data_IF_617304366051
#
_entry.id   IF_617304366051
#
_cell.length_a   1.000
_cell.length_b   1.000
_cell.length_c   1.000
_cell.angle_alpha   90.00
_cell.angle_beta   90.00
_cell.angle_gamma   90.00
#
_symmetry.space_group_name_H-M   'P 1'
#
loop_
_entity.id
_entity.type
_entity.pdbx_description
1 polymer ?
#
# COMPACT_ATOMS: atom_id res chain seq x y z
N UNK A 1 -20.02 -8.91 -35.45
CA UNK A 1 -19.05 -9.11 -35.68
C UNK A 1 -18.46 -8.78 -36.94
N UNK A 2 -18.49 -9.50 -38.02
CA UNK A 2 -18.12 -9.22 -39.49
C UNK A 2 -18.63 -8.16 -39.95
N UNK A 3 -19.83 -7.59 -39.91
CA UNK A 3 -20.46 -6.01 -40.40
C UNK A 3 -19.89 -5.00 -39.51
N UNK A 4 -19.16 -4.99 -38.84
CA UNK A 4 -18.66 -4.04 -38.02
C UNK A 4 -17.16 -3.93 -38.57
N UNK A 5 -16.18 -4.65 -38.48
CA UNK A 5 -15.05 -5.10 -39.14
C UNK A 5 -14.73 -4.33 -40.26
N UNK A 6 -16.29 -4.68 -41.22
CA UNK A 6 -16.40 -3.92 -42.46
C UNK A 6 -16.53 -2.33 -42.68
N UNK A 7 -17.37 -1.98 -41.74
CA UNK A 7 -17.69 -0.89 -41.65
C UNK A 7 -16.46 0.05 -40.84
N UNK A 8 -15.55 -0.75 -40.03
CA UNK A 8 -14.10 0.01 -39.47
C UNK A 8 -13.50 0.05 -40.90
N UNK A 9 -12.91 -0.71 -41.43
CA UNK A 9 -12.32 -0.84 -42.55
C UNK A 9 -12.79 0.07 -43.41
N UNK A 10 -13.87 0.25 -43.76
CA UNK A 10 -14.18 1.80 -44.84
C UNK A 10 -14.31 2.72 -44.48
N UNK A 11 -14.29 3.18 -42.81
CA UNK A 11 -14.11 4.45 -42.12
C UNK A 11 -12.29 4.66 -42.38
N UNK A 12 -12.07 3.64 -42.33
CA UNK A 12 -10.73 3.77 -42.19
C UNK A 12 -10.06 4.13 -43.50
N UNK A 13 -10.43 3.98 -44.63
CA UNK A 13 -9.92 3.20 -46.34
C UNK A 13 -10.45 5.47 -46.18
N UNK A 14 -11.68 5.55 -45.80
CA UNK A 14 -12.24 7.20 -46.24
C UNK A 14 -11.49 8.13 -44.81
N UNK A 15 -11.33 8.03 -44.08
CA UNK A 15 -9.99 8.74 -43.40
C UNK A 15 -9.03 8.91 -44.25
N UNK A 16 -8.28 7.89 -44.44
CA UNK A 16 -6.97 7.59 -45.06
C UNK A 16 -7.23 8.18 -46.46
N UNK A 17 -8.03 8.38 -47.22
CA UNK A 17 -8.38 8.78 -48.44
C UNK A 17 -8.56 10.72 -48.39
N UNK A 18 -9.23 10.61 -47.13
CA UNK A 18 -9.29 12.50 -46.74
C UNK A 18 -8.25 13.07 -46.81
N UNK A 19 -7.06 12.23 -46.07
CA UNK A 19 -5.66 13.15 -46.32
C UNK A 19 -5.30 13.46 -47.49
N UNK A 20 -5.44 12.76 -48.78
CA UNK A 20 -4.88 12.75 -49.87
C UNK A 20 -6.32 13.75 -50.32
N UNK A 21 -6.72 14.41 -49.67
CA UNK A 21 -8.05 15.10 -49.79
C UNK A 21 -7.67 16.62 -49.51
N UNK A 22 -7.18 16.87 -48.57
CA UNK A 22 -6.48 18.23 -47.84
C UNK A 22 -6.05 18.99 -49.04
N UNK A 23 -6.29 19.92 -49.35
CA UNK A 23 -6.50 20.62 -50.36
C UNK A 23 -4.82 21.70 -50.23
N UNK A 24 -4.14 20.99 -51.07
CA UNK A 24 -2.62 21.77 -51.00
C UNK A 24 -2.95 23.44 -51.50
N UNK A 25 -3.89 23.71 -50.72
CA UNK A 25 -4.06 25.37 -51.09
C UNK A 25 -2.97 26.39 -50.23
N UNK A 26 -2.22 27.04 -51.30
CA UNK A 26 -1.69 27.59 -50.09
C UNK A 26 -2.03 28.76 -49.10
N UNK A 27 -1.77 28.53 -47.94
CA UNK A 27 -2.01 29.30 -46.78
C UNK A 27 -2.12 31.03 -47.49
N UNK A 28 -2.87 31.46 -47.26
CA UNK A 28 -2.33 33.04 -47.51
C UNK A 28 -2.27 33.63 -45.99
N UNK A 29 -1.24 33.53 -45.69
CA UNK A 29 -0.23 34.08 -44.59
C UNK A 29 -0.08 35.89 -44.71
N UNK A 30 -0.98 36.34 -43.75
CA UNK A 30 -1.31 37.59 -43.99
C UNK A 30 0.13 38.22 -43.49
N UNK A 31 0.44 39.41 -44.23
CA UNK A 31 1.49 39.80 -44.24
C UNK A 31 1.82 41.37 -44.22
N UNK A 32 2.03 42.38 -43.43
CA UNK A 32 1.86 44.23 -43.58
C UNK A 32 2.75 44.56 -45.02
N UNK A 33 3.87 43.77 -45.33
CA UNK A 33 4.56 44.00 -46.55
C UNK A 33 5.70 43.41 -46.87
N UNK A 34 6.13 43.68 -48.03
CA UNK A 34 7.35 42.72 -48.50
C UNK A 34 8.46 44.17 -48.08
N UNK A 35 9.36 43.39 -47.57
CA UNK A 35 10.81 43.51 -47.25
C UNK A 35 11.38 44.74 -48.47
N UNK A 36 12.08 45.71 -48.26
CA UNK A 36 12.75 46.57 -49.19
C UNK A 36 14.03 46.82 -48.15
N UNK A 37 14.92 47.03 -49.19
CA UNK A 37 16.60 47.04 -48.82
C UNK A 37 16.53 48.21 -49.91
N UNK A 38 16.95 49.53 -48.60
CA UNK A 38 17.72 50.44 -49.41
C UNK A 38 19.48 50.24 -49.05
N UNK A 39 20.16 50.50 -50.56
CA UNK A 39 21.63 50.34 -50.88
C UNK A 39 21.77 52.04 -51.32
N UNK A 40 22.51 52.49 -49.94
CA UNK A 40 23.00 53.73 -50.11
C UNK A 40 24.15 53.82 -50.82
N UNK A 41 24.67 54.59 -52.21
CA UNK A 41 26.14 54.11 -52.38
C UNK A 41 27.27 56.09 -52.30
N UNK A 42 27.43 55.80 -51.53
CA UNK A 42 28.32 57.84 -51.73
C UNK A 42 28.73 57.89 -52.63
N UNK A 43 28.25 59.50 -53.30
CA UNK A 43 29.22 60.06 -54.21
C UNK A 43 30.18 60.98 -53.83
N UNK A 44 31.24 61.11 -54.26
CA UNK A 44 32.20 61.92 -54.13
C UNK A 44 32.18 63.53 -54.09
N UNK A 45 30.76 64.07 -54.75
CA UNK A 45 30.38 64.81 -54.98
C UNK A 45 28.74 65.13 -55.06
N UNK A 46 27.97 65.45 -54.39
CA UNK A 46 26.62 65.39 -54.63
C UNK A 46 25.86 64.69 -53.64
N UNK A 47 24.31 64.62 -53.77
CA UNK A 47 23.82 63.88 -52.82
C UNK A 47 23.93 62.19 -52.53
N UNK A 48 23.84 61.14 -52.02
CA UNK A 48 23.86 59.91 -51.91
C UNK A 48 22.81 59.14 -53.68
N UNK A 49 23.30 58.07 -53.23
CA UNK A 49 22.30 57.56 -54.63
C UNK A 49 21.86 56.40 -54.03
N UNK A 50 20.21 56.53 -54.14
CA UNK A 50 19.83 55.47 -52.89
C UNK A 50 19.15 54.69 -53.77
N UNK A 51 19.44 53.42 -54.08
CA UNK A 51 18.44 52.12 -54.69
C UNK A 51 17.69 51.63 -53.60
N UNK A 52 16.98 51.13 -54.71
CA UNK A 52 15.40 50.77 -53.57
C UNK A 52 14.90 49.66 -54.05
N UNK A 53 15.54 48.34 -53.51
CA UNK A 53 15.27 46.77 -54.41
C UNK A 53 14.16 45.83 -53.08
N UNK A 54 12.81 45.44 -53.57
CA UNK A 54 12.28 44.98 -53.24
C UNK A 54 12.59 43.48 -53.31
N UNK A 55 12.43 42.73 -51.91
CA UNK A 55 12.85 41.10 -51.52
C UNK A 55 12.09 40.57 -51.58
N UNK A 56 12.19 38.97 -51.85
CA UNK A 56 11.04 38.07 -51.26
C UNK A 56 10.38 37.98 -49.75
N UNK A 57 10.95 38.42 -49.16
CA UNK A 57 10.52 38.27 -47.31
C UNK A 57 9.43 38.80 -47.16
N UNK A 58 8.63 38.68 -46.48
CA UNK A 58 7.20 39.50 -45.86
C UNK A 58 7.60 39.63 -44.34
N UNK A 59 7.24 40.38 -44.44
CA UNK A 59 7.24 41.29 -42.97
C UNK A 59 5.48 40.99 -42.51
N UNK A 60 5.81 40.62 -41.37
CA UNK A 60 4.37 40.20 -40.43
C UNK A 60 4.88 41.26 -39.19
N UNK A 61 3.38 41.85 -39.01
CA UNK A 61 3.44 42.31 -37.25
C UNK A 61 3.65 41.29 -35.90
N UNK A 62 3.74 41.85 -34.90
CA UNK A 62 3.99 40.92 -34.10
C UNK A 62 2.94 40.13 -33.49
N UNK A 63 1.72 40.70 -33.38
CA UNK A 63 0.49 39.99 -33.63
C UNK A 63 -0.40 39.10 -34.57
N UNK A 64 0.34 39.34 -36.14
CA UNK A 64 0.31 38.70 -37.15
C UNK A 64 1.12 37.31 -36.68
N UNK A 65 1.98 37.33 -36.52
CA UNK A 65 3.02 36.14 -36.26
C UNK A 65 2.75 35.43 -34.98
N UNK A 66 2.44 36.28 -33.89
CA UNK A 66 1.35 35.36 -32.43
C UNK A 66 0.37 34.29 -33.37
N UNK A 67 -0.32 34.57 -34.14
CA UNK A 67 -1.44 34.62 -34.67
C UNK A 67 -1.38 33.17 -35.63
N UNK A 68 -0.41 33.01 -36.00
CA UNK A 68 0.27 32.23 -37.37
C UNK A 68 1.05 31.28 -36.46
N UNK A 69 2.12 31.71 -35.58
CA UNK A 69 2.68 30.45 -34.49
C UNK A 69 1.03 29.95 -33.72
N UNK A 70 0.27 30.52 -33.33
CA UNK A 70 -0.75 29.79 -32.47
C UNK A 70 -1.91 28.72 -33.59
N UNK A 71 -1.57 29.22 -34.89
CA UNK A 71 -2.10 28.23 -35.88
C UNK A 71 -1.75 26.88 -36.05
N UNK A 72 -0.16 27.25 -36.38
CA UNK A 72 0.74 26.03 -36.95
C UNK A 72 0.48 25.53 -35.42
N UNK A 73 1.05 25.91 -34.53
CA UNK A 73 1.25 25.29 -33.22
C UNK A 73 -0.40 23.81 -32.87
N UNK A 74 -1.28 24.58 -33.36
CA UNK A 74 -2.82 23.85 -33.20
C UNK A 74 -2.64 22.68 -34.07
N UNK A 75 -2.05 23.17 -35.49
CA UNK A 75 -2.00 22.10 -36.60
C UNK A 75 -1.35 21.00 -36.06
N UNK A 76 -0.06 21.22 -35.84
CA UNK A 76 1.10 20.23 -35.24
C UNK A 76 0.07 19.60 -34.04
N UNK A 77 -0.30 20.10 -32.99
CA UNK A 77 -1.35 19.08 -32.62
C UNK A 77 -1.81 18.50 -32.40
N UNK A 78 -2.95 18.76 -33.61
CA UNK A 78 -3.95 18.11 -34.28
C UNK A 78 -3.19 17.04 -34.67
N UNK A 79 -2.29 17.14 -35.64
CA UNK A 79 -1.33 16.10 -36.36
C UNK A 79 -0.86 15.04 -35.68
N UNK A 80 -0.51 15.31 -34.46
CA UNK A 80 0.29 13.91 -33.35
C UNK A 80 -0.98 13.50 -32.54
N UNK A 81 -2.20 14.27 -32.00
CA UNK A 81 -2.91 13.39 -31.62
C UNK A 81 -3.61 12.52 -32.42
N UNK A 82 -3.50 12.87 -33.89
CA UNK A 82 -4.28 12.14 -35.01
C UNK A 82 -3.17 10.58 -35.30
N UNK A 83 -2.29 10.79 -35.42
CA UNK A 83 -1.23 9.79 -35.47
C UNK A 83 -1.17 9.17 -34.20
N UNK A 84 -1.50 9.58 -33.19
CA UNK A 84 -1.23 8.80 -31.54
C UNK A 84 -2.63 7.65 -31.78
N UNK A 85 -4.11 8.67 -32.43
CA UNK A 85 -5.43 8.06 -32.26
C UNK A 85 -5.39 6.35 -33.14
N UNK A 86 -4.30 6.71 -34.24
CA UNK A 86 -4.64 6.05 -35.40
C UNK A 86 -3.20 4.74 -34.95
N UNK A 87 -2.67 4.90 -34.49
CA UNK A 87 -1.40 3.59 -33.73
C UNK A 87 -2.20 3.07 -32.45
N UNK A 88 -3.22 3.67 -31.77
CA UNK A 88 -3.53 3.09 -30.66
C UNK A 88 -4.71 1.96 -31.19
N UNK A 89 -4.24 0.53 -30.91
CA UNK A 89 -6.10 -0.13 -30.90
C UNK A 89 -6.39 -0.13 -29.75
N UNK A 90 -7.50 0.79 -29.69
CA UNK A 90 -8.81 1.13 -28.44
C UNK A 90 -9.58 -0.50 -28.25
N UNK A 91 -9.02 -1.12 -28.96
CA UNK A 91 -9.90 -2.51 -28.83
C UNK A 91 -9.56 -3.47 -28.08
N UNK A 92 -8.29 -4.06 -28.19
CA UNK A 92 -7.37 -4.56 -27.30
C UNK A 92 -7.26 -4.03 -26.12
N UNK A 93 -6.52 -2.72 -25.80
CA UNK A 93 -6.84 -1.56 -24.89
C UNK A 93 -7.79 -1.98 -23.47
N UNK A 94 -9.05 -1.75 -24.35
CA UNK A 94 -10.25 -1.70 -23.68
C UNK A 94 -10.14 -3.69 -22.90
N UNK A 95 -9.72 -4.55 -24.42
CA UNK A 95 -10.18 -6.16 -23.63
C UNK A 95 -8.64 -6.34 -22.03
N UNK A 96 -7.36 -5.66 -22.57
CA UNK A 96 -6.66 -5.85 -21.46
C UNK A 96 -7.59 -5.17 -20.08
N UNK A 97 -7.81 -3.91 -20.31
CA UNK A 97 -8.37 -3.49 -19.25
C UNK A 97 -9.01 -4.56 -18.40
N UNK A 98 -10.38 -4.48 -19.37
CA UNK A 98 -11.36 -5.34 -18.73
C UNK A 98 -10.81 -6.95 -18.20
N UNK A 99 -9.89 -7.44 -18.62
CA UNK A 99 -9.37 -8.93 -18.31
C UNK A 99 -8.51 -8.60 -17.00
N UNK A 100 -8.14 -7.10 -16.54
CA UNK A 100 -7.08 -7.11 -15.78
C UNK A 100 -8.68 -6.88 -14.54
N UNK A 101 -9.57 -5.88 -14.88
CA UNK A 101 -10.69 -5.35 -14.17
C UNK A 101 -11.12 -6.60 -13.11
N UNK A 102 -11.59 -7.82 -14.22
CA UNK A 102 -12.03 -9.10 -13.71
C UNK A 102 -11.21 -9.93 -12.95
N UNK A 103 -9.63 -9.93 -12.98
CA UNK A 103 -8.38 -10.75 -12.55
C UNK A 103 -8.57 -10.21 -10.79
N UNK A 104 -8.62 -8.48 -10.83
CA UNK A 104 -8.74 -7.71 -10.11
C UNK A 104 -10.17 -8.21 -8.90
N UNK A 105 -11.08 -8.40 -9.79
CA UNK A 105 -12.21 -8.62 -9.02
C UNK A 105 -12.68 -10.24 -8.35
N UNK A 106 -11.72 -10.76 -9.02
CA UNK A 106 -12.28 -12.26 -8.48
C UNK A 106 -10.89 -12.33 -7.54
N UNK A 107 -9.81 -12.07 -7.30
CA UNK A 107 -8.79 -11.69 -6.31
C UNK A 107 -9.12 -11.22 -4.95
N UNK A 108 -10.18 -10.23 -5.06
CA UNK A 108 -10.95 -9.58 -4.16
C UNK A 108 -11.54 -10.36 -3.48
N UNK A 109 -12.34 -11.53 -4.36
CA UNK A 109 -13.50 -12.06 -3.99
C UNK A 109 -13.11 -12.83 -2.93
N UNK A 110 -11.77 -13.86 -3.50
CA UNK A 110 -11.18 -14.88 -2.95
C UNK A 110 -10.52 -14.25 -1.66
N UNK A 111 -10.24 -13.25 -1.68
CA UNK A 111 -9.53 -12.33 -0.41
C UNK A 111 -10.13 -11.95 1.19
N UNK A 112 -11.58 -11.66 0.20
CA UNK A 112 -13.14 -11.65 1.53
C UNK A 112 -13.36 -12.72 1.97
N UNK A 113 -13.34 -13.98 1.40
CA UNK A 113 -13.73 -15.53 1.55
C UNK A 113 -12.79 -15.63 2.50
N UNK A 114 -11.15 -15.79 2.58
CA UNK A 114 -10.13 -16.05 3.43
C UNK A 114 -10.39 -15.22 4.47
N UNK A 115 -10.24 -13.89 4.37
CA UNK A 115 -10.41 -13.09 5.37
C UNK A 115 -11.93 -13.09 6.41
N UNK A 116 -12.69 -14.32 5.87
CA UNK A 116 -14.17 -14.22 6.54
C UNK A 116 -13.72 -15.49 7.56
N UNK A 117 -13.26 -16.58 6.45
CA UNK A 117 -12.51 -17.62 7.61
C UNK A 117 -11.49 -17.68 8.76
N UNK A 118 -10.74 -16.87 8.10
CA UNK A 118 -9.70 -16.40 9.11
C UNK A 118 -10.68 -15.86 11.11
N UNK A 119 -11.55 -14.56 10.54
CA UNK A 119 -12.04 -14.07 11.27
C UNK A 119 -12.60 -15.48 12.21
N UNK A 120 -13.19 -16.00 11.40
CA UNK A 120 -14.24 -17.27 12.19
C UNK A 120 -12.79 -18.55 13.27
N UNK A 121 -12.12 -18.91 12.13
CA UNK A 121 -10.81 -19.72 13.24
C UNK A 121 -10.40 -18.81 14.34
N UNK A 122 -10.03 -17.47 14.45
CA UNK A 122 -9.38 -16.29 15.51
C UNK A 122 -10.98 -16.37 16.57
N UNK A 123 -11.73 -16.73 16.00
CA UNK A 123 -13.25 -16.19 16.99
C UNK A 123 -13.01 -17.41 18.15
N UNK A 124 -13.50 -18.86 17.08
CA UNK A 124 -12.92 -20.13 18.09
C UNK A 124 -11.79 -20.02 18.76
N UNK A 125 -10.68 -20.19 18.61
CA UNK A 125 -9.55 -19.85 18.96
C UNK A 125 -9.51 -19.03 20.08
N UNK A 126 -10.08 -18.35 20.00
CA UNK A 126 -10.22 -16.99 21.51
C UNK A 126 -11.55 -17.51 22.39
N UNK A 127 -12.15 -18.21 22.17
CA UNK A 127 -13.48 -19.08 23.22
C UNK A 127 -12.50 -20.53 23.69
N UNK A 128 -11.51 -20.92 22.91
CA UNK A 128 -10.82 -21.90 23.64
C UNK A 128 -9.97 -21.85 24.60
N UNK A 129 -9.29 -20.35 24.20
CA UNK A 129 -8.23 -20.09 25.11
C UNK A 129 -8.81 -19.79 26.68
N UNK A 130 -10.13 -19.19 26.54
CA UNK A 130 -10.87 -18.22 27.63
C UNK A 130 -11.45 -19.42 28.34
N UNK A 131 -11.95 -20.53 27.77
CA UNK A 131 -12.08 -22.01 28.25
C UNK A 131 -10.87 -22.48 29.40
N UNK A 132 -9.66 -22.56 28.68
CA UNK A 132 -8.35 -22.71 29.07
C UNK A 132 -8.05 -22.19 30.26
N UNK A 133 -8.17 -20.68 30.42
CA UNK A 133 -8.03 -20.09 31.46
C UNK A 133 -8.44 -20.21 32.63
N UNK A 134 -9.88 -20.41 32.39
CA UNK A 134 -11.26 -21.03 33.48
C UNK A 134 -10.21 -22.38 34.18
N UNK A 135 -10.24 -23.15 33.24
CA UNK A 135 -9.56 -24.87 33.70
C UNK A 135 -8.14 -24.41 34.54
N UNK A 136 -7.46 -23.86 34.11
CA UNK A 136 -6.47 -23.48 34.82
C UNK A 136 -6.50 -22.89 36.03
N UNK A 137 -7.53 -21.38 36.29
CA UNK A 137 -7.81 -20.90 37.44
C UNK A 137 -8.01 -22.47 38.52
N UNK A 138 -9.57 -22.99 37.86
CA UNK A 138 -9.60 -23.63 38.93
C UNK A 138 -8.58 -25.41 39.43
N UNK A 139 -7.78 -25.42 38.46
CA UNK A 139 -6.25 -26.13 38.94
C UNK A 139 -5.88 -25.38 40.07
N UNK A 140 -5.79 -24.31 40.10
CA UNK A 140 -4.57 -24.01 40.55
C UNK A 140 -5.65 -23.72 41.82
N UNK A 141 -6.43 -23.22 42.14
CA UNK A 141 -7.49 -23.50 43.28
C UNK A 141 -7.58 -24.91 43.83
N UNK A 142 -7.53 -25.97 43.09
CA UNK A 142 -7.53 -27.16 43.79
C UNK A 142 -5.85 -27.41 44.36
N UNK A 143 -5.41 -26.81 43.64
CA UNK A 143 -3.60 -27.51 43.70
C UNK A 143 -3.47 -27.24 45.25
N UNK A 144 -4.34 -25.40 45.50
CA UNK A 144 -3.98 -24.87 47.15
C UNK A 144 -4.61 -25.20 48.02
N UNK A 145 -6.14 -26.03 47.87
CA UNK A 145 -6.86 -26.80 48.81
C UNK A 145 -5.89 -27.92 48.91
N UNK A 146 -5.92 -29.06 47.99
CA UNK A 146 -4.85 -30.22 48.33
C UNK A 146 -3.76 -29.95 49.01
N UNK A 147 -2.96 -28.89 48.97
CA UNK A 147 -1.65 -28.57 49.78
C UNK A 147 -1.99 -27.97 50.84
N UNK A 148 -2.75 -27.13 51.21
CA UNK A 148 -3.50 -26.38 52.65
C UNK A 148 -3.74 -27.93 53.53
N UNK A 149 -5.02 -28.61 52.85
CA UNK A 149 -5.22 -30.03 53.45
C UNK A 149 -4.16 -30.94 53.56
N UNK A 150 -3.30 -31.51 52.91
CA UNK A 150 -1.95 -32.66 53.29
C UNK A 150 -1.33 -31.51 53.97
N UNK A 151 -0.80 -30.25 54.05
CA UNK A 151 -0.22 -29.70 55.27
C UNK A 151 -0.54 -29.92 56.24
N UNK A 152 -1.79 -29.50 56.53
CA UNK A 152 -2.70 -29.67 58.03
C UNK A 152 -2.97 -31.36 58.44
N UNK A 153 -3.06 -32.64 57.45
CA UNK A 153 -2.71 -33.36 58.14
C UNK A 153 -1.97 -34.18 58.34
N UNK A 154 -1.30 -33.79 57.51
CA UNK A 154 0.07 -34.07 57.88
C UNK A 154 0.42 -33.18 59.32
N UNK A 155 0.85 -32.39 59.32
CA UNK A 155 0.68 -31.41 61.01
C UNK A 155 0.63 -32.37 62.36
N UNK A 156 -0.83 -32.48 61.62
CA UNK A 156 -1.77 -33.33 62.77
C UNK A 156 -1.83 -34.72 63.49
N UNK A 157 -0.79 -35.52 62.27
CA UNK A 157 -0.50 -37.01 62.54
C UNK A 157 0.89 -36.68 62.63
N UNK A 158 1.90 -36.19 62.33
CA UNK A 158 3.38 -36.04 62.86
C UNK A 158 3.07 -35.13 64.51
N UNK A 159 2.27 -34.41 64.78
CA UNK A 159 2.34 -34.09 66.17
C UNK A 159 2.27 -35.08 67.27
N UNK A 160 0.70 -35.78 66.93
CA UNK A 160 0.15 -37.33 67.18
C UNK A 160 1.25 -38.28 67.59
N UNK A 161 1.95 -38.86 66.20
CA UNK A 161 2.87 -39.45 66.85
C UNK A 161 4.16 -39.04 67.25
N UNK A 162 4.74 -37.71 67.17
CA UNK A 162 5.45 -37.01 67.91
C UNK A 162 4.89 -37.44 69.96
N UNK A 163 4.10 -37.32 69.76
CA UNK A 163 3.12 -36.73 70.86
C UNK A 163 3.47 -38.39 71.62
N UNK A 164 3.41 -39.57 71.14
CA UNK A 164 3.74 -41.19 71.11
C UNK A 164 4.75 -41.81 71.58
N UNK A 165 5.61 -40.97 70.53
CA UNK A 165 7.17 -41.29 70.63
C UNK A 165 7.66 -40.48 71.91
N UNK A 166 7.54 -39.69 72.22
CA UNK A 166 7.91 -38.64 73.39
C UNK A 166 7.09 -39.83 74.94
N UNK A 167 6.17 -39.98 74.65
CA UNK A 167 5.71 -40.67 76.23
C UNK A 167 6.26 -41.88 76.25
N UNK A 168 6.59 -42.60 75.30
CA UNK A 168 7.14 -43.60 75.26
C UNK A 168 8.99 -43.87 75.76
N UNK A 169 9.02 -42.60 75.33
CA UNK A 169 10.94 -42.30 75.60
C UNK A 169 11.03 -41.66 76.74
N UNK A 170 10.30 -40.75 77.46
CA UNK A 170 9.94 -40.43 78.68
C UNK A 170 9.58 -41.46 80.10
N UNK A 171 8.98 -42.52 79.50
CA UNK A 171 8.73 -43.70 80.55
C UNK A 171 9.66 -44.59 80.18
N UNK A 172 10.91 -44.56 79.40
CA UNK A 172 11.93 -45.24 79.44
C UNK A 172 13.20 -44.74 79.72
N UNK A 173 12.47 -43.00 80.50
CA UNK A 173 14.07 -41.98 81.04
C UNK A 173 15.12 -41.55 79.52
N UNK A 174 14.85 -41.84 78.59
CA UNK A 174 15.66 -41.85 77.99
C UNK A 174 15.45 -40.57 77.03
N UNK A 175 16.47 -39.87 76.79
CA UNK A 175 16.79 -38.60 76.21
C UNK A 175 15.88 -38.43 74.48
N UNK A 176 15.19 -37.56 74.00
CA UNK A 176 14.36 -37.12 73.29
C UNK A 176 14.93 -36.15 72.11
N UNK A 177 15.93 -36.93 71.21
CA UNK A 177 16.99 -35.96 70.56
C UNK A 177 16.22 -35.18 69.56
N UNK A 178 14.62 -36.34 69.08
CA UNK A 178 13.91 -35.99 67.74
C UNK A 178 13.02 -34.55 68.36
N UNK A 179 12.87 -34.23 69.88
CA UNK A 179 11.84 -33.21 70.20
C UNK A 179 12.90 -32.07 70.40
N UNK A 180 13.95 -32.52 70.88
CA UNK A 180 15.44 -31.21 71.07
C UNK A 180 15.74 -30.66 69.26
N UNK A 181 16.08 -31.24 68.42
CA UNK A 181 15.99 -30.86 66.77
C UNK A 181 14.54 -30.28 66.41
N UNK A 182 13.93 -30.38 66.78
CA UNK A 182 12.50 -29.80 66.23
C UNK A 182 12.11 -28.92 66.87
N UNK A 183 12.37 -28.45 68.00
CA UNK A 183 12.70 -27.08 68.70
C UNK A 183 13.32 -26.06 68.18
N UNK A 184 14.51 -26.56 67.93
CA UNK A 184 15.88 -25.42 67.36
C UNK A 184 15.40 -25.15 65.51
N UNK A 185 14.68 -26.24 64.93
CA UNK A 185 14.52 -25.65 63.40
C UNK A 185 13.02 -25.37 63.56
N UNK A 186 12.10 -25.40 64.34
CA UNK A 186 10.82 -24.22 65.04
C UNK A 186 11.41 -22.70 65.23
N UNK A 187 12.55 -22.87 65.79
CA UNK A 187 12.53 -21.33 66.40
C UNK A 187 13.71 -20.70 64.89
N UNK A 188 14.47 -22.02 64.22
CA UNK A 188 14.90 -21.24 63.23
C UNK A 188 13.55 -20.64 61.96
N UNK A 189 12.90 -21.54 61.67
CA UNK A 189 11.42 -21.12 61.09
C UNK A 189 10.57 -19.58 61.37
N UNK A 190 10.66 -19.53 62.74
CA UNK A 190 9.85 -18.07 63.59
C UNK A 190 10.67 -16.95 62.55
N UNK A 191 11.91 -16.89 62.63
CA UNK A 191 12.74 -15.97 61.90
C UNK A 191 12.52 -15.28 60.40
N UNK A 192 12.23 -16.53 59.77
CA UNK A 192 11.93 -16.26 58.21
C UNK A 192 10.64 -16.20 58.17
N UNK A 193 9.47 -16.61 58.79
CA UNK A 193 8.39 -15.57 58.61
C UNK A 193 7.88 -14.33 58.96
N UNK A 194 8.97 -13.48 59.47
CA UNK A 194 9.13 -12.26 59.82
C UNK A 194 9.41 -11.53 58.35
N UNK A 195 10.21 -12.14 57.72
CA UNK A 195 10.45 -11.06 56.21
C UNK A 195 9.64 -11.53 54.69
N UNK A 196 8.55 -11.77 54.72
CA UNK A 196 7.80 -11.53 54.17
C UNK A 196 6.70 -11.14 53.81
#
# INVERSE_FOLDING_TARGET
YIELEKKVKQEQKELDSAKDQIPNVPVKIPFLRREVITTVQDKMFGKAEITKKKTKNYVLSPEQYQEFTQQVNAAVTIKKDYERLRKTDFVKENESLKAHAEGWMEENRTLKQEKSQLQKEVGVLNREIGSLKVHIKDLQVNIRVLYQQTKKVFKEKFKAFRGLIKNELDDKGADNHFEREHKKEMSRQKGYEMER
#
